data_IF_510465570833
#
_entry.id   IF_510465570833
#
_cell.length_a   1.000
_cell.length_b   1.000
_cell.length_c   1.000
_cell.angle_alpha   90.00
_cell.angle_beta   90.00
_cell.angle_gamma   90.00
#
_symmetry.space_group_name_H-M   'P 1'
#
loop_
_entity.id
_entity.type
_entity.pdbx_description
1 polymer ?
#
# COMPACT_ATOMS: atom_id res chain seq x y z
N UNK A 1 -22.35 61.34 -18.11
CA UNK A 1 -21.69 59.97 -17.82
C UNK A 1 -22.83 59.16 -17.71
N UNK A 2 -22.85 58.05 -18.72
CA UNK A 2 -23.94 57.08 -18.89
C UNK A 2 -23.15 55.80 -17.70
N UNK A 3 -23.63 55.58 -16.58
CA UNK A 3 -23.31 54.40 -15.81
C UNK A 3 -24.36 53.23 -16.52
N UNK A 4 -23.27 52.75 -17.59
CA UNK A 4 -23.96 51.35 -17.75
C UNK A 4 -23.52 50.36 -16.63
N UNK A 5 -23.99 50.30 -15.99
CA UNK A 5 -24.11 49.08 -15.03
C UNK A 5 -24.44 47.90 -16.12
N UNK A 6 -23.83 47.16 -16.72
CA UNK A 6 -23.46 45.95 -17.07
C UNK A 6 -23.85 44.96 -15.98
N UNK A 7 -25.02 44.67 -15.48
CA UNK A 7 -25.08 43.22 -14.58
C UNK A 7 -25.13 42.38 -15.40
N UNK A 8 -23.94 41.79 -15.04
CA UNK A 8 -23.57 40.26 -15.56
C UNK A 8 -24.01 39.00 -15.03
N UNK A 9 -25.22 38.57 -15.64
CA UNK A 9 -26.13 37.98 -14.84
C UNK A 9 -25.47 35.86 -15.74
N UNK A 10 -25.09 35.62 -15.34
CA UNK A 10 -24.74 34.25 -15.30
C UNK A 10 -26.20 32.62 -15.34
N UNK A 11 -26.51 32.38 -16.10
CA UNK A 11 -27.08 31.08 -16.26
C UNK A 11 -27.18 29.59 -16.73
N UNK A 12 -26.55 28.95 -15.36
CA UNK A 12 -26.21 27.66 -15.10
C UNK A 12 -27.31 26.68 -16.19
N UNK A 13 -27.56 25.81 -16.69
CA UNK A 13 -28.62 24.35 -17.67
C UNK A 13 -27.66 23.40 -16.85
N UNK A 14 -28.52 22.42 -16.00
CA UNK A 14 -27.78 21.08 -16.17
C UNK A 14 -29.21 20.17 -16.41
N UNK A 15 -28.93 18.83 -17.06
CA UNK A 15 -29.68 17.97 -16.94
C UNK A 15 -29.50 16.30 -16.49
N UNK A 16 -30.02 15.44 -16.15
CA UNK A 16 -29.94 14.67 -15.63
C UNK A 16 -29.31 12.72 -16.56
N UNK A 17 -29.43 13.42 -17.81
CA UNK A 17 -29.35 12.53 -18.80
C UNK A 17 -28.07 11.65 -18.86
N UNK A 18 -27.69 10.56 -19.67
CA UNK A 18 -28.63 10.25 -20.85
C UNK A 18 -29.98 9.54 -20.05
N UNK A 19 -30.49 9.23 -20.67
CA UNK A 19 -32.05 8.58 -20.29
C UNK A 19 -32.45 7.83 -21.28
N UNK A 20 -33.37 6.70 -20.63
CA UNK A 20 -34.07 5.70 -21.89
C UNK A 20 -35.15 6.51 -22.47
N UNK A 21 -35.47 6.10 -23.66
CA UNK A 21 -36.86 6.24 -24.63
C UNK A 21 -37.98 5.93 -23.62
N UNK A 22 -39.04 7.13 -23.16
CA UNK A 22 -40.07 6.67 -22.34
C UNK A 22 -40.12 7.20 -20.42
N UNK A 23 -38.46 7.00 -20.38
CA UNK A 23 -37.95 7.35 -18.94
C UNK A 23 -38.30 9.31 -18.72
N UNK A 24 -38.40 9.61 -17.89
CA UNK A 24 -38.29 11.40 -17.42
C UNK A 24 -37.22 12.23 -16.86
N UNK A 25 -36.49 12.65 -18.13
CA UNK A 25 -35.58 13.65 -17.76
C UNK A 25 -35.89 14.91 -16.81
N UNK A 26 -34.61 14.99 -16.49
CA UNK A 26 -35.50 16.76 -15.71
C UNK A 26 -34.02 17.25 -15.76
N UNK A 27 -34.47 18.93 -16.19
CA UNK A 27 -33.37 19.95 -16.25
C UNK A 27 -33.78 20.66 -15.79
N UNK A 28 -32.81 21.31 -15.34
CA UNK A 28 -32.60 22.70 -14.32
C UNK A 28 -31.87 23.75 -14.65
N UNK A 29 -32.36 24.89 -14.67
CA UNK A 29 -31.66 26.45 -14.56
C UNK A 29 -31.81 26.94 -13.50
N UNK A 30 -30.64 27.70 -13.23
CA UNK A 30 -30.12 28.60 -12.23
C UNK A 30 -29.70 29.89 -13.11
N UNK A 31 -29.89 30.96 -12.78
CA UNK A 31 -29.94 32.50 -12.37
C UNK A 31 -28.79 32.76 -11.32
N UNK A 32 -27.79 33.03 -11.40
CA UNK A 32 -26.75 33.89 -10.56
C UNK A 32 -26.65 35.51 -10.72
N UNK A 33 -26.35 35.95 -10.10
CA UNK A 33 -25.89 37.82 -10.60
C UNK A 33 -24.30 37.34 -9.46
N UNK A 34 -23.40 38.04 -10.44
CA UNK A 34 -22.21 38.72 -9.81
C UNK A 34 -21.72 39.60 -8.86
N UNK A 35 -22.95 40.33 -9.01
CA UNK A 35 -22.74 41.41 -7.98
C UNK A 35 -24.25 41.46 -6.96
N UNK A 36 -23.76 41.05 -5.58
CA UNK A 36 -24.93 40.57 -4.62
C UNK A 36 -26.09 42.00 -4.36
N UNK A 37 -26.29 42.32 -5.34
CA UNK A 37 -27.25 43.85 -5.36
C UNK A 37 -28.77 43.12 -5.23
N UNK A 38 -29.40 42.64 -4.42
CA UNK A 38 -30.60 42.05 -3.81
C UNK A 38 -31.73 43.10 -4.62
N UNK A 39 -31.96 42.71 -6.15
CA UNK A 39 -32.86 43.34 -6.35
C UNK A 39 -34.20 42.99 -6.46
N UNK A 40 -35.34 43.48 -6.14
CA UNK A 40 -36.79 42.31 -5.89
C UNK A 40 -36.95 42.40 -7.16
N UNK A 41 -36.30 41.83 -7.69
CA UNK A 41 -36.81 41.30 -9.40
C UNK A 41 -36.76 40.01 -9.31
N UNK A 42 -38.79 39.51 -10.32
CA UNK A 42 -39.49 38.19 -10.41
C UNK A 42 -38.56 37.91 -11.78
N UNK A 43 -38.15 37.30 -12.11
CA UNK A 43 -38.01 36.47 -13.48
C UNK A 43 -38.63 35.33 -13.81
N UNK A 44 -38.80 35.16 -15.13
CA UNK A 44 -39.74 34.17 -15.88
C UNK A 44 -38.58 33.58 -16.64
N UNK A 45 -38.79 32.06 -16.57
CA UNK A 45 -37.92 31.31 -17.54
C UNK A 45 -38.58 30.90 -18.46
N UNK A 46 -38.56 30.76 -19.88
CA UNK A 46 -39.44 30.45 -20.86
C UNK A 46 -38.24 29.27 -21.55
N UNK A 47 -38.67 28.33 -22.24
CA UNK A 47 -37.93 26.86 -22.49
C UNK A 47 -38.54 26.54 -23.95
N UNK A 48 -37.72 26.16 -24.64
CA UNK A 48 -37.72 25.16 -25.28
C UNK A 48 -37.37 24.05 -25.77
N UNK A 49 -37.82 22.99 -25.55
CA UNK A 49 -37.67 21.54 -25.59
C UNK A 49 -38.37 20.89 -26.29
N UNK A 50 -38.94 20.98 -27.62
CA UNK A 50 -39.02 20.37 -29.06
C UNK A 50 -38.36 19.85 -29.39
N UNK A 51 -38.41 18.27 -29.77
CA UNK A 51 -39.43 17.79 -29.74
C UNK A 51 -40.17 17.01 -28.73
N UNK A 52 -39.21 17.05 -27.78
CA UNK A 52 -39.70 16.44 -26.08
C UNK A 52 -41.05 16.80 -25.52
N UNK A 53 -41.61 15.92 -24.60
CA UNK A 53 -42.88 16.16 -23.90
C UNK A 53 -43.42 16.68 -22.71
N UNK A 54 -43.18 17.73 -22.39
CA UNK A 54 -43.55 18.45 -21.24
C UNK A 54 -44.04 17.53 -20.39
N UNK A 55 -43.59 17.23 -19.05
CA UNK A 55 -44.15 15.98 -17.82
C UNK A 55 -44.36 16.51 -16.76
N UNK A 56 -43.99 17.95 -16.39
CA UNK A 56 -43.57 18.74 -15.37
C UNK A 56 -43.21 19.85 -15.42
N UNK A 57 -43.62 21.21 -15.00
CA UNK A 57 -42.65 22.89 -15.24
C UNK A 57 -42.90 23.09 -13.33
N UNK A 58 -41.88 23.37 -12.99
CA UNK A 58 -41.81 24.38 -11.54
C UNK A 58 -40.72 25.51 -11.93
N UNK A 59 -40.94 26.76 -11.02
CA UNK A 59 -40.50 27.86 -11.47
C UNK A 59 -40.22 28.76 -9.64
N UNK A 60 -39.47 29.04 -9.56
CA UNK A 60 -39.28 29.83 -8.31
C UNK A 60 -38.50 31.29 -8.87
N UNK A 61 -38.06 32.10 -7.75
CA UNK A 61 -37.19 33.68 -8.72
C UNK A 61 -35.99 33.20 -9.18
N UNK A 62 -35.09 32.14 -8.84
CA UNK A 62 -33.40 32.60 -9.74
C UNK A 62 -33.76 31.05 -9.98
N UNK A 63 -34.48 30.32 -9.62
CA UNK A 63 -34.50 28.57 -10.62
C UNK A 63 -36.08 28.29 -11.34
N UNK A 64 -35.52 27.85 -12.11
CA UNK A 64 -36.63 26.83 -13.13
C UNK A 64 -36.71 25.27 -13.15
N UNK A 65 -37.42 24.34 -13.12
CA UNK A 65 -37.03 22.93 -13.20
C UNK A 65 -38.45 22.55 -14.47
N UNK A 66 -37.60 21.71 -15.59
CA UNK A 66 -38.53 21.21 -16.27
C UNK A 66 -38.50 19.79 -16.64
N UNK A 67 -39.61 18.80 -16.14
CA UNK A 67 -39.53 17.32 -16.39
C UNK A 67 -40.34 16.99 -17.86
N UNK A 68 -39.36 16.46 -18.72
CA UNK A 68 -39.06 16.11 -20.03
C UNK A 68 -39.02 14.69 -20.68
N UNK A 69 -39.67 14.16 -21.29
CA UNK A 69 -40.09 12.69 -21.79
C UNK A 69 -39.66 12.27 -23.02
N UNK A 70 -38.65 11.48 -23.53
CA UNK A 70 -38.43 11.73 -25.11
C UNK A 70 -38.95 9.73 -25.69
N UNK A 71 -39.71 10.28 -26.91
CA UNK A 71 -40.50 8.82 -27.11
C UNK A 71 -39.30 8.23 -28.31
N UNK A 72 -38.47 8.76 -28.45
CA UNK A 72 -37.47 8.53 -29.63
C UNK A 72 -36.04 8.58 -29.17
N UNK A 73 -34.99 7.93 -29.18
CA UNK A 73 -33.66 7.95 -29.44
C UNK A 73 -33.28 8.97 -29.99
N UNK A 74 -32.02 10.31 -29.55
CA UNK A 74 -31.73 11.48 -30.05
C UNK A 74 -30.93 11.86 -29.07
N UNK A 75 -30.08 13.00 -29.66
CA UNK A 75 -29.64 14.16 -28.72
C UNK A 75 -30.45 15.52 -28.66
N UNK A 76 -31.16 15.90 -28.09
CA UNK A 76 -32.45 16.91 -28.03
C UNK A 76 -31.85 18.18 -27.49
N UNK A 77 -31.60 19.62 -27.79
CA UNK A 77 -31.18 20.73 -27.46
C UNK A 77 -31.98 21.36 -26.63
N UNK A 78 -32.13 21.39 -25.14
CA UNK A 78 -33.22 21.63 -24.33
C UNK A 78 -32.41 23.30 -24.12
N UNK A 79 -32.98 24.52 -24.56
CA UNK A 79 -32.63 25.91 -24.05
C UNK A 79 -33.60 26.78 -23.70
N UNK A 80 -33.28 27.46 -22.95
CA UNK A 80 -33.60 28.76 -21.54
C UNK A 80 -33.21 29.58 -21.37
N UNK A 81 -34.14 30.58 -21.67
CA UNK A 81 -33.53 32.28 -21.90
C UNK A 81 -34.06 32.78 -20.61
N UNK A 82 -33.94 33.85 -20.08
CA UNK A 82 -35.04 34.29 -19.04
C UNK A 82 -35.11 36.16 -19.28
N UNK A 83 -36.47 36.25 -18.75
CA UNK A 83 -36.99 37.82 -19.16
C UNK A 83 -37.23 38.10 -17.29
N UNK A 84 -37.00 39.75 -17.35
CA UNK A 84 -37.92 39.88 -16.25
C UNK A 84 -39.52 39.70 -16.31
N UNK A 85 -40.38 39.22 -15.31
CA UNK A 85 -41.38 39.02 -14.87
C UNK A 85 -42.20 40.26 -15.64
N UNK A 86 -41.79 41.74 -15.04
CA UNK A 86 -42.37 42.62 -15.48
C UNK A 86 -42.35 43.74 -17.06
N UNK A 87 -41.43 42.48 -17.76
CA UNK A 87 -41.48 43.08 -18.96
C UNK A 87 -40.47 42.27 -20.15
N UNK A 88 -42.03 41.84 -20.73
CA UNK A 88 -42.06 40.88 -21.88
C UNK A 88 -41.13 40.93 -22.90
N UNK A 89 -41.33 42.63 -23.44
CA UNK A 89 -40.89 43.07 -24.44
C UNK A 89 -39.14 43.01 -24.47
N UNK A 90 -38.93 43.41 -22.99
CA UNK A 90 -37.52 43.32 -22.97
C UNK A 90 -36.40 42.24 -23.33
N UNK A 91 -35.23 42.65 -23.64
CA UNK A 91 -34.67 41.83 -24.18
C UNK A 91 -34.38 40.21 -22.98
N UNK A 92 -33.95 39.04 -23.61
CA UNK A 92 -33.72 38.65 -22.53
C UNK A 92 -32.33 38.54 -21.57
N UNK A 93 -32.59 38.65 -20.29
CA UNK A 93 -31.08 39.12 -19.52
C UNK A 93 -30.10 37.83 -19.44
N UNK A 94 -30.25 36.60 -19.62
CA UNK A 94 -29.35 35.46 -19.92
C UNK A 94 -30.08 34.43 -20.74
N UNK A 95 -29.18 33.39 -21.81
CA UNK A 95 -30.07 32.36 -22.27
C UNK A 95 -28.52 31.61 -22.30
N UNK A 96 -29.05 30.01 -22.10
CA UNK A 96 -28.41 28.78 -22.34
C UNK A 96 -29.18 27.48 -22.70
N UNK A 97 -28.25 26.56 -23.44
CA UNK A 97 -28.90 25.22 -23.78
C UNK A 97 -27.86 24.15 -23.36
N UNK A 98 -28.47 23.21 -22.82
CA UNK A 98 -28.02 21.61 -22.92
C UNK A 98 -28.26 21.00 -23.50
N UNK A 99 -27.44 19.71 -24.26
CA UNK A 99 -28.08 18.79 -24.71
C UNK A 99 -28.46 17.42 -24.12
N UNK A 100 -29.86 17.09 -24.20
CA UNK A 100 -30.34 15.97 -23.09
C UNK A 100 -30.12 14.59 -24.37
N UNK A 101 -29.55 13.57 -24.01
CA UNK A 101 -29.51 12.39 -24.49
C UNK A 101 -30.47 11.37 -24.22
N UNK A 102 -31.42 11.13 -25.03
CA UNK A 102 -32.51 9.71 -25.18
C UNK A 102 -31.78 8.51 -26.11
N UNK A 103 -32.12 6.94 -25.14
CA UNK A 103 -31.10 6.34 -25.83
C UNK A 103 -32.49 5.18 -25.45
N UNK A 104 -32.37 4.03 -26.55
CA UNK A 104 -33.35 3.02 -26.70
C UNK A 104 -33.05 2.08 -25.51
N UNK A 105 -31.88 1.93 -25.06
CA UNK A 105 -30.88 1.41 -24.52
C UNK A 105 -31.00 1.24 -22.62
N UNK A 106 -30.77 0.51 -22.07
CA UNK A 106 -30.74 1.15 -20.28
C UNK A 106 -29.41 2.34 -20.58
N UNK A 107 -29.67 2.99 -18.93
CA UNK A 107 -28.36 3.22 -19.07
C UNK A 107 -28.26 3.46 -17.54
N UNK A 108 -26.30 2.99 -17.43
CA UNK A 108 -25.89 2.58 -16.39
C UNK A 108 -24.34 2.46 -16.56
N UNK A 109 -23.54 2.14 -15.57
CA UNK A 109 -22.34 1.83 -15.54
C UNK A 109 -21.76 0.69 -14.89
N UNK A 110 -20.61 0.05 -15.18
CA UNK A 110 -19.68 -1.10 -14.73
C UNK A 110 -18.79 -0.37 -13.65
N UNK A 111 -18.63 -1.29 -12.59
CA UNK A 111 -18.23 -0.94 -11.78
C UNK A 111 -17.39 -2.21 -10.83
N UNK A 112 -15.90 -2.10 -11.62
CA UNK A 112 -14.87 -2.83 -10.59
C UNK A 112 -14.50 -2.89 -9.11
N UNK A 113 -14.38 -3.62 -8.49
CA UNK A 113 -13.65 -3.32 -7.04
C UNK A 113 -12.80 -5.13 -6.80
N UNK A 114 -11.85 -4.96 -5.89
CA UNK A 114 -11.36 -5.79 -5.35
C UNK A 114 -11.35 -5.91 -4.14
N UNK A 115 -11.88 -7.24 -3.35
CA UNK A 115 -12.30 -7.89 -2.07
C UNK A 115 -10.85 -8.45 -1.41
N UNK A 116 -10.12 -7.22 -0.42
CA UNK A 116 -8.86 -8.17 0.33
C UNK A 116 -9.38 -8.41 1.47
N UNK A 117 -9.97 -9.39 2.06
CA UNK A 117 -10.16 -9.89 3.64
C UNK A 117 -11.72 -9.16 3.32
N UNK A 118 -12.31 -8.62 4.36
CA UNK A 118 -13.54 -8.07 4.46
C UNK A 118 -13.77 -6.76 3.60
N UNK A 119 -12.47 -5.67 3.36
CA UNK A 119 -13.03 -4.43 3.38
C UNK A 119 -12.61 -4.90 1.70
N UNK A 120 -13.64 -3.67 1.41
CA UNK A 120 -13.42 -2.90 -0.29
C UNK A 120 -13.13 -1.84 -0.69
N UNK A 121 -11.47 -2.54 -0.74
CA UNK A 121 -10.04 -1.50 -0.48
C UNK A 121 -10.07 -0.68 -1.81
N UNK A 122 -10.39 -1.17 -3.26
CA UNK A 122 -10.07 -0.60 -4.35
C UNK A 122 -11.04 -0.39 -5.13
N UNK A 123 -11.28 0.51 -5.88
CA UNK A 123 -12.69 1.04 -6.44
C UNK A 123 -11.69 1.55 -8.07
N UNK A 124 -11.52 0.26 -9.44
CA UNK A 124 -10.48 0.97 -10.27
C UNK A 124 -9.98 -0.42 -11.05
N UNK A 125 -9.61 0.13 -11.73
CA UNK A 125 -9.92 -1.00 -13.48
C UNK A 125 -8.74 -2.37 -13.33
N UNK A 126 -7.97 -2.03 -12.26
CA UNK A 126 -6.61 -3.34 -11.83
C UNK A 126 -6.76 -3.73 -10.97
N UNK A 127 -7.26 -4.99 -10.84
CA UNK A 127 -7.64 -5.68 -9.72
C UNK A 127 -5.95 -7.07 -9.67
N UNK A 128 -5.52 -7.88 -8.50
CA UNK A 128 -4.77 -8.87 -8.77
C UNK A 128 -5.41 -9.85 -8.67
N UNK A 129 -4.48 -11.33 -9.35
CA UNK A 129 -4.78 -12.83 -9.62
C UNK A 129 -4.97 -13.20 -8.37
N UNK A 130 -5.89 -14.44 -8.59
CA UNK A 130 -6.01 -15.22 -6.98
C UNK A 130 -6.34 -14.63 -5.39
N UNK A 131 -6.84 -13.13 -6.40
CA UNK A 131 -8.17 -12.60 -5.12
C UNK A 131 -9.86 -12.30 -5.96
N UNK A 132 -10.51 -12.03 -5.25
CA UNK A 132 -11.89 -11.96 -5.51
C UNK A 132 -12.42 -10.83 -6.06
N UNK A 133 -12.55 -10.94 -7.09
CA UNK A 133 -13.16 -9.72 -8.13
C UNK A 133 -14.58 -9.18 -8.12
N UNK A 134 -14.95 -8.72 -7.20
CA UNK A 134 -16.20 -7.88 -7.65
C UNK A 134 -16.85 -7.25 -8.30
N UNK A 135 -17.29 -7.60 -9.50
CA UNK A 135 -18.08 -6.58 -10.75
C UNK A 135 -19.41 -6.29 -10.32
N UNK A 136 -20.06 -5.30 -10.59
CA UNK A 136 -21.08 -4.82 -10.42
C UNK A 136 -21.60 -3.46 -11.46
N UNK A 137 -22.98 -4.03 -11.40
CA UNK A 137 -23.83 -2.69 -12.20
C UNK A 137 -24.23 -1.82 -11.50
N UNK A 138 -24.60 -0.36 -11.99
CA UNK A 138 -25.27 0.66 -11.91
C UNK A 138 -25.96 1.42 -12.18
N UNK A 139 -27.28 0.94 -11.98
CA UNK A 139 -28.22 1.39 -13.19
C UNK A 139 -28.67 3.05 -12.69
N UNK A 140 -28.52 3.84 -13.91
CA UNK A 140 -28.58 5.13 -13.75
C UNK A 140 -30.33 5.31 -14.30
N UNK A 141 -31.13 5.45 -13.43
CA UNK A 141 -32.94 5.93 -13.19
C UNK A 141 -33.31 6.68 -12.20
N UNK A 142 -32.61 8.16 -12.89
CA UNK A 142 -33.03 9.04 -12.11
C UNK A 142 -34.54 9.24 -12.09
N UNK A 143 -35.70 8.36 -12.26
CA UNK A 143 -37.01 8.96 -12.38
C UNK A 143 -37.90 7.30 -11.76
N UNK A 144 -37.29 6.38 -11.84
CA UNK A 144 -37.89 5.47 -10.93
C UNK A 144 -38.68 4.48 -12.37
N UNK A 145 -38.13 4.95 -13.47
CA UNK A 145 -39.05 4.75 -14.74
C UNK A 145 -38.87 3.04 -14.63
N UNK A 146 -37.69 2.29 -14.29
CA UNK A 146 -37.51 0.68 -13.89
C UNK A 146 -37.85 0.00 -12.94
N UNK A 147 -38.69 0.90 -11.86
CA UNK A 147 -39.15 0.42 -10.69
C UNK A 147 -39.86 -0.84 -10.54
N UNK A 148 -40.65 -1.23 -11.53
CA UNK A 148 -41.71 -2.48 -11.63
C UNK A 148 -40.83 -3.42 -12.05
N UNK A 149 -39.71 -3.18 -13.03
CA UNK A 149 -39.04 -4.14 -14.24
C UNK A 149 -37.84 -5.60 -13.10
N UNK A 150 -38.32 -6.50 -13.74
CA UNK A 150 -37.73 -7.42 -13.11
C UNK A 150 -36.50 -7.82 -14.09
N UNK A 151 -34.99 -7.53 -13.57
CA UNK A 151 -33.68 -7.83 -14.29
C UNK A 151 -33.36 -9.00 -14.27
N UNK A 152 -32.38 -9.09 -15.87
CA UNK A 152 -31.48 -10.49 -15.60
C UNK A 152 -30.78 -9.61 -16.33
N UNK A 153 -29.47 -10.59 -15.75
CA UNK A 153 -28.30 -10.03 -15.79
C UNK A 153 -27.08 -10.53 -16.57
N UNK A 154 -26.32 -10.99 -18.01
CA UNK A 154 -25.42 -12.22 -18.78
C UNK A 154 -24.30 -11.40 -18.62
N UNK A 155 -23.32 -12.16 -18.43
CA UNK A 155 -22.19 -11.41 -17.88
C UNK A 155 -20.83 -12.72 -18.34
N UNK A 156 -20.25 -12.23 -19.66
CA UNK A 156 -19.16 -12.93 -20.26
C UNK A 156 -17.86 -12.16 -20.13
N UNK A 157 -17.25 -12.84 -19.69
CA UNK A 157 -15.24 -12.55 -18.85
C UNK A 157 -14.32 -12.59 -19.80
N UNK A 158 -14.89 -12.83 -21.11
CA UNK A 158 -13.94 -12.91 -22.48
C UNK A 158 -13.56 -14.65 -22.54
N UNK A 159 -14.25 -15.80 -22.11
CA UNK A 159 -13.65 -17.03 -21.95
C UNK A 159 -14.63 -18.15 -22.88
N UNK A 160 -15.51 -17.56 -23.08
CA UNK A 160 -16.85 -18.29 -23.99
C UNK A 160 -18.03 -18.98 -22.86
N UNK A 161 -17.62 -18.53 -21.69
CA UNK A 161 -18.23 -19.04 -20.66
C UNK A 161 -19.58 -18.17 -20.34
N UNK A 162 -20.64 -17.95 -19.95
CA UNK A 162 -21.73 -16.71 -19.72
C UNK A 162 -21.91 -17.47 -18.28
N UNK A 163 -22.03 -16.37 -17.43
CA UNK A 163 -23.11 -16.25 -16.14
C UNK A 163 -24.29 -15.62 -16.13
N UNK A 164 -25.28 -16.16 -15.88
CA UNK A 164 -26.69 -15.59 -15.73
C UNK A 164 -27.30 -15.11 -14.29
N UNK A 165 -27.28 -13.74 -13.92
CA UNK A 165 -27.95 -13.79 -12.28
C UNK A 165 -29.12 -12.67 -12.57
N UNK A 166 -30.00 -12.83 -11.50
CA UNK A 166 -30.98 -11.62 -11.15
C UNK A 166 -30.22 -10.19 -10.31
N UNK A 167 -29.06 -10.75 -9.56
CA UNK A 167 -28.45 -9.82 -8.75
C UNK A 167 -27.25 -8.83 -9.64
N UNK A 168 -27.23 -7.90 -9.92
CA UNK A 168 -26.69 -6.29 -10.28
C UNK A 168 -24.74 -6.98 -10.15
N UNK A 169 -24.69 -7.76 -9.73
CA UNK A 169 -23.06 -8.32 -8.96
C UNK A 169 -22.64 -9.79 -9.59
N UNK A 170 -21.54 -9.97 -9.45
CA UNK A 170 -20.51 -11.64 -9.48
C UNK A 170 -19.58 -10.91 -9.16
N UNK A 171 -18.98 -12.04 -8.41
CA UNK A 171 -18.06 -12.88 -7.88
C UNK A 171 -17.35 -13.22 -8.84
N UNK A 172 -15.98 -12.97 -9.56
CA UNK A 172 -15.02 -13.57 -10.06
C UNK A 172 -13.61 -14.01 -9.73
N UNK A 173 -13.60 -14.95 -9.69
CA UNK A 173 -12.44 -15.18 -9.16
C UNK A 173 -11.53 -15.70 -10.49
N UNK A 174 -10.22 -15.20 -10.56
CA UNK A 174 -9.64 -15.48 -11.69
C UNK A 174 -7.69 -15.65 -11.64
N UNK A 175 -7.63 -16.55 -12.18
CA UNK A 175 -5.64 -17.16 -11.87
C UNK A 175 -5.03 -16.64 -12.77
N UNK A 176 -5.44 -16.31 -14.33
CA UNK A 176 -4.35 -16.17 -15.12
C UNK A 176 -4.42 -14.98 -15.63
N UNK A 177 -3.51 -14.05 -15.68
CA UNK A 177 -3.09 -12.53 -16.08
C UNK A 177 -2.85 -12.08 -17.32
N UNK A 178 -3.67 -10.95 -17.37
CA UNK A 178 -3.80 -9.87 -18.51
C UNK A 178 -5.12 -9.39 -18.75
N UNK A 179 -5.11 -8.53 -19.46
CA UNK A 179 -5.86 -7.42 -19.94
C UNK A 179 -7.49 -8.45 -20.54
N UNK A 180 -8.68 -8.29 -19.78
CA UNK A 180 -10.08 -8.93 -20.17
C UNK A 180 -10.79 -7.85 -20.88
N UNK A 181 -11.53 -7.81 -21.29
CA UNK A 181 -13.19 -7.44 -21.54
C UNK A 181 -14.20 -8.39 -20.79
N UNK A 182 -14.73 -7.46 -20.15
CA UNK A 182 -16.08 -7.73 -19.52
C UNK A 182 -16.94 -7.13 -19.73
N UNK A 183 -17.68 -8.09 -20.74
CA UNK A 183 -19.44 -7.52 -21.60
C UNK A 183 -20.11 -8.02 -20.35
N UNK A 184 -21.28 -7.41 -20.09
CA UNK A 184 -22.41 -7.68 -19.45
C UNK A 184 -23.61 -6.75 -20.44
N UNK A 185 -24.32 -7.95 -20.54
CA UNK A 185 -25.49 -7.54 -21.27
C UNK A 185 -26.92 -7.72 -20.40
N UNK A 186 -27.54 -6.47 -20.13
CA UNK A 186 -28.73 -6.18 -18.82
C UNK A 186 -30.16 -6.60 -19.79
N UNK A 187 -31.28 -6.87 -19.21
CA UNK A 187 -32.26 -7.08 -20.07
C UNK A 187 -33.48 -6.58 -18.70
N UNK A 188 -34.61 -5.72 -18.97
CA UNK A 188 -35.24 -5.38 -17.73
C UNK A 188 -36.55 -5.58 -18.57
N UNK A 189 -37.59 -6.37 -17.87
CA UNK A 189 -39.08 -6.96 -18.59
C UNK A 189 -39.94 -6.16 -17.59
N UNK A 190 -41.39 -5.96 -17.36
CA UNK A 190 -42.33 -5.86 -16.61
C UNK A 190 -43.64 -5.16 -17.69
N UNK A 191 -44.57 -5.60 -16.90
CA UNK A 191 -46.09 -5.88 -17.46
C UNK A 191 -46.70 -4.60 -17.80
N UNK A 192 -47.01 -3.53 -18.77
CA UNK A 192 -47.71 -2.97 -18.70
C UNK A 192 -49.01 -2.56 -19.50
N UNK A 193 -49.60 -2.18 -19.40
CA UNK A 193 -51.43 -2.06 -20.00
C UNK A 193 -51.53 -1.30 -21.17
N UNK A 194 -52.20 -2.48 -22.34
CA UNK A 194 -52.21 -1.98 -23.46
C UNK A 194 -53.15 -1.18 -23.70
N UNK A 195 -52.66 -0.43 -25.16
CA UNK A 195 -53.43 0.36 -25.60
C UNK A 195 -55.08 0.61 -26.16
N UNK A 196 -55.51 -0.88 -26.17
CA UNK A 196 -56.64 -1.18 -27.15
C UNK A 196 -57.61 -2.48 -26.90
N UNK A 197 -56.65 -3.15 -26.18
CA UNK A 197 -57.19 -4.31 -25.35
C UNK A 197 -56.48 -3.93 -23.72
N UNK A 198 -57.68 -4.49 -22.89
CA UNK A 198 -57.14 -4.66 -21.32
C UNK A 198 -56.25 -6.26 -21.09
N UNK A 199 -55.37 -6.14 -22.24
CA UNK A 199 -54.38 -7.13 -22.31
C UNK A 199 -52.95 -6.75 -21.84
N UNK A 200 -52.44 -7.30 -20.88
CA UNK A 200 -51.18 -6.88 -20.53
C UNK A 200 -49.74 -7.46 -21.25
N UNK A 201 -49.10 -5.87 -21.51
CA UNK A 201 -48.12 -6.34 -22.91
C UNK A 201 -46.61 -6.37 -21.71
N UNK A 202 -45.93 -7.10 -22.40
CA UNK A 202 -44.91 -7.20 -21.70
C UNK A 202 -43.89 -6.57 -22.63
N UNK A 203 -42.68 -5.67 -21.68
CA UNK A 203 -42.36 -4.51 -22.39
C UNK A 203 -41.05 -4.87 -21.83
N UNK A 204 -40.11 -4.70 -23.00
CA UNK A 204 -38.71 -5.45 -22.56
C UNK A 204 -37.56 -3.66 -22.79
N UNK A 205 -36.75 -4.04 -22.52
CA UNK A 205 -35.51 -2.60 -22.19
C UNK A 205 -34.56 -3.54 -22.24
N UNK A 206 -33.35 -3.51 -23.37
CA UNK A 206 -31.96 -4.20 -22.94
C UNK A 206 -30.84 -2.91 -22.68
N UNK A 207 -29.71 -3.08 -22.43
CA UNK A 207 -28.29 -2.76 -22.46
C UNK A 207 -27.40 -3.29 -22.60
N UNK A 208 -26.27 -3.23 -23.17
CA UNK A 208 -24.71 -3.35 -23.70
C UNK A 208 -23.80 -2.88 -22.74
N UNK A 209 -22.76 -3.64 -22.44
CA UNK A 209 -22.08 -2.55 -21.22
C UNK A 209 -20.72 -3.27 -21.73
N UNK A 210 -19.55 -2.47 -21.76
CA UNK A 210 -18.02 -3.14 -21.64
C UNK A 210 -17.44 -3.00 -20.64
N UNK A 211 -16.32 -3.14 -20.39
CA UNK A 211 -15.33 -2.19 -19.14
C UNK A 211 -14.00 -3.60 -19.52
N UNK A 212 -12.42 -3.02 -19.38
CA UNK A 212 -11.37 -3.49 -19.38
C UNK A 212 -11.01 -3.94 -18.04
N UNK A 213 -10.74 -5.15 -17.50
CA UNK A 213 -10.25 -5.95 -16.18
C UNK A 213 -9.17 -6.06 -16.52
N UNK A 214 -7.88 -5.63 -15.94
CA UNK A 214 -6.53 -5.25 -16.22
C UNK A 214 -5.79 -6.13 -14.73
N UNK A 215 -6.01 -7.94 -15.05
CA UNK A 215 -5.54 -8.72 -13.89
C UNK A 215 -4.01 -8.68 -13.63
N UNK A 216 -3.59 -8.06 -12.90
CA UNK A 216 -2.04 -7.83 -12.67
C UNK A 216 -1.38 -8.76 -11.73
N UNK A 217 -0.60 -9.53 -11.76
CA UNK A 217 0.25 -10.58 -10.50
C UNK A 217 0.69 -9.54 -9.49
N UNK A 218 0.56 -10.14 -7.76
CA UNK A 218 0.77 -9.51 -6.65
C UNK A 218 2.24 -9.76 -6.78
N UNK A 219 3.12 -8.95 -5.84
CA UNK A 219 4.69 -9.18 -5.72
C UNK A 219 4.09 -10.40 -4.32
N UNK A 220 4.40 -11.62 -4.69
CA UNK A 220 4.28 -12.89 -4.10
C UNK A 220 5.70 -13.17 -2.91
N UNK A 221 6.64 -12.24 -3.52
CA UNK A 221 8.17 -12.47 -2.61
C UNK A 221 9.01 -11.67 -2.94
N UNK A 222 10.20 -11.18 -1.83
CA UNK A 222 11.29 -10.78 -2.40
C UNK A 222 12.23 -11.56 -1.90
N UNK A 223 13.47 -12.00 -2.66
CA UNK A 223 14.23 -12.66 -2.23
C UNK A 223 15.98 -12.58 -2.22
N UNK A 224 16.69 -12.01 -1.14
CA UNK A 224 17.83 -11.37 -1.19
C UNK A 224 18.91 -12.08 -1.39
N UNK A 225 19.61 -12.81 -2.40
CA UNK A 225 20.56 -13.69 -2.79
C UNK A 225 22.03 -12.74 -3.07
N UNK A 226 23.08 -13.80 -2.14
CA UNK A 226 24.02 -13.00 -1.73
C UNK A 226 24.75 -13.32 -0.16
N UNK A 227 25.83 -12.62 -0.16
CA UNK A 227 26.91 -12.66 1.19
C UNK A 227 25.74 -12.16 2.37
N UNK A 228 26.14 -12.31 3.46
CA UNK A 228 25.57 -11.70 4.60
C UNK A 228 27.21 -10.93 5.29
N UNK A 229 28.54 -10.82 4.87
CA UNK A 229 29.66 -10.88 5.27
C UNK A 229 30.38 -9.82 3.83
N UNK A 230 31.14 -9.13 4.23
CA UNK A 230 32.04 -8.45 3.46
C UNK A 230 33.05 -7.23 4.15
N UNK A 231 33.66 -7.02 3.48
CA UNK A 231 35.01 -5.96 4.07
C UNK A 231 35.03 -4.90 3.42
N UNK A 232 35.54 -3.87 4.88
CA UNK A 232 35.58 -1.94 4.19
C UNK A 232 36.19 -2.40 2.41
N UNK A 233 36.29 -1.20 1.84
CA UNK A 233 36.28 -0.89 0.93
C UNK A 233 36.02 -2.42 -0.33
N UNK A 234 35.70 -3.03 0.55
CA UNK A 234 34.95 -4.24 -0.75
C UNK A 234 33.80 -4.27 -1.24
N UNK A 235 33.87 -4.69 -2.52
CA UNK A 235 32.55 -4.51 -3.35
C UNK A 235 31.26 -5.73 -3.12
N UNK A 236 30.21 -5.52 -2.07
CA UNK A 236 29.35 -6.40 -2.17
C UNK A 236 28.31 -6.75 -3.44
N UNK A 237 28.42 -7.86 -3.54
CA UNK A 237 27.05 -8.15 -4.78
C UNK A 237 25.95 -8.76 -4.25
N UNK A 238 24.97 -8.13 -4.16
CA UNK A 238 23.32 -8.50 -3.90
C UNK A 238 22.47 -8.78 -4.95
N UNK A 239 22.18 -9.92 -5.23
CA UNK A 239 21.07 -10.17 -6.27
C UNK A 239 19.54 -10.64 -5.73
N UNK A 240 18.40 -9.08 -6.27
CA UNK A 240 16.99 -9.40 -6.07
C UNK A 240 16.79 -10.25 -6.69
N UNK A 241 15.72 -11.28 -6.30
CA UNK A 241 15.03 -12.19 -7.27
C UNK A 241 13.74 -12.27 -6.50
N UNK A 242 13.12 -11.23 -7.70
CA UNK A 242 11.50 -10.83 -7.12
C UNK A 242 10.19 -11.58 -7.71
N UNK A 243 9.65 -12.19 -7.26
CA UNK A 243 8.13 -13.10 -7.91
C UNK A 243 6.73 -12.31 -8.01
N UNK A 244 6.76 -11.82 -8.96
CA UNK A 244 5.77 -10.48 -9.45
C UNK A 244 5.76 -10.51 -11.00
N UNK A 245 5.18 -9.78 -11.14
CA UNK A 245 5.30 -9.42 -13.16
C UNK A 245 5.26 -7.68 -13.21
N UNK A 246 6.47 -7.80 -13.98
CA UNK A 246 6.82 -6.45 -14.26
C UNK A 246 5.93 -5.17 -15.18
N UNK A 247 5.70 -3.95 -15.44
CA UNK A 247 6.63 -3.32 -14.75
C UNK A 247 6.53 -3.23 -12.84
N UNK A 248 7.66 -3.30 -12.34
CA UNK A 248 7.78 -3.10 -10.46
C UNK A 248 8.61 -1.93 -10.46
N UNK A 249 7.84 -1.03 -9.32
CA UNK A 249 8.71 0.02 -8.73
C UNK A 249 9.80 -1.08 -7.67
N UNK A 250 10.92 -0.68 -7.80
CA UNK A 250 11.99 -0.77 -6.43
C UNK A 250 12.63 0.06 -6.15
N UNK A 251 12.77 0.02 -4.64
CA UNK A 251 12.90 1.04 -3.52
C UNK A 251 13.60 0.78 -2.55
N UNK A 252 14.90 0.95 -3.01
CA UNK A 252 15.86 0.31 -1.93
C UNK A 252 17.01 1.40 -0.57
N UNK A 253 17.04 0.94 0.22
CA UNK A 253 18.46 1.98 0.99
C UNK A 253 19.19 0.92 1.96
N UNK A 254 20.20 1.68 2.11
CA UNK A 254 21.48 1.22 2.79
C UNK A 254 21.66 2.16 4.37
N UNK A 255 21.49 1.55 5.41
CA UNK A 255 21.29 2.22 6.83
C UNK A 255 22.03 1.22 8.25
N UNK A 256 22.15 2.01 9.15
CA UNK A 256 22.94 1.33 10.07
C UNK A 256 21.74 -0.20 10.89
N UNK A 257 20.23 0.70 10.27
CA UNK A 257 19.67 -0.03 11.04
C UNK A 257 18.40 -0.29 9.89
N UNK A 258 17.53 -1.14 10.32
CA UNK A 258 16.45 -1.25 9.35
C UNK A 258 15.13 -0.84 9.66
N UNK A 259 15.11 0.39 8.14
CA UNK A 259 13.99 1.31 8.71
C UNK A 259 13.15 1.01 7.16
N UNK A 260 11.63 0.97 7.92
CA UNK A 260 10.12 1.01 6.90
C UNK A 260 10.52 2.05 5.88
N UNK A 261 10.74 1.45 4.32
CA UNK A 261 10.71 2.75 3.08
C UNK A 261 9.00 3.49 2.70
N UNK A 262 8.84 4.06 3.90
CA UNK A 262 7.71 5.32 3.33
C UNK A 262 7.97 6.74 3.34
N UNK A 263 7.91 6.78 1.92
CA UNK A 263 8.11 8.29 1.31
C UNK A 263 9.71 8.00 0.61
N UNK A 264 10.38 9.06 -0.12
CA UNK A 264 10.93 9.33 -1.39
C UNK A 264 12.53 8.97 -0.84
N UNK A 265 12.94 8.59 0.39
CA UNK A 265 14.35 8.56 0.66
C UNK A 265 14.91 7.04 0.22
N UNK A 266 14.59 6.31 -0.63
CA UNK A 266 15.11 5.13 -1.27
C UNK A 266 15.59 5.40 -2.61
N UNK A 267 16.67 4.61 -3.52
CA UNK A 267 16.88 4.73 -3.95
C UNK A 267 15.77 3.97 -5.11
N UNK A 268 15.26 4.99 -6.01
CA UNK A 268 14.29 4.37 -6.92
C UNK A 268 14.38 4.01 -8.11
N UNK A 269 13.94 2.65 -8.53
CA UNK A 269 14.11 2.20 -9.99
C UNK A 269 12.70 1.20 -10.48
N UNK A 270 12.43 1.56 -11.48
CA UNK A 270 11.45 0.50 -12.23
C UNK A 270 12.31 -0.57 -13.24
N UNK A 271 11.60 -1.81 -12.92
CA UNK A 271 12.17 -2.99 -13.15
C UNK A 271 11.49 -3.43 -14.44
N UNK A 272 12.06 -4.02 -15.12
CA UNK A 272 11.30 -4.67 -16.83
C UNK A 272 11.00 -6.03 -16.38
N UNK A 273 12.27 -6.88 -15.24
CA UNK A 273 12.10 -8.46 -14.79
C UNK A 273 12.04 -8.39 -13.46
N UNK A 274 12.34 -9.90 -13.46
CA UNK A 274 11.95 -10.57 -12.02
C UNK A 274 13.96 -10.68 -11.06
N UNK A 275 14.21 -9.55 -11.65
CA UNK A 275 16.14 -9.87 -10.97
C UNK A 275 16.35 -7.88 -11.06
N UNK A 276 17.11 -8.04 -9.97
CA UNK A 276 18.13 -6.57 -10.08
C UNK A 276 19.00 -7.03 -9.15
N UNK A 277 20.33 -6.64 -9.52
CA UNK A 277 21.63 -6.29 -9.14
C UNK A 277 21.60 -5.57 -8.42
N UNK A 278 22.43 -5.70 -7.05
CA UNK A 278 22.61 -3.98 -6.25
C UNK A 278 24.10 -4.39 -5.86
N UNK A 279 25.13 -3.66 -5.90
CA UNK A 279 26.68 -3.37 -5.83
C UNK A 279 26.64 -2.41 -4.64
N UNK A 280 27.20 -2.58 -3.60
CA UNK A 280 27.94 -1.29 -2.78
C UNK A 280 29.07 -1.38 -2.18
N UNK A 281 29.56 -0.68 -1.56
CA UNK A 281 30.84 -0.76 -1.19
C UNK A 281 30.99 -0.26 0.12
N UNK A 282 30.93 -0.62 1.11
CA UNK A 282 30.98 0.12 2.75
C UNK A 282 32.63 0.65 3.05
N UNK A 283 32.20 1.85 3.43
CA UNK A 283 33.64 3.11 3.37
C UNK A 283 33.81 2.69 4.87
N UNK A 284 33.00 1.94 6.11
CA UNK A 284 33.31 2.00 7.59
C UNK A 284 32.83 0.25 7.84
N UNK A 285 33.83 -0.04 9.10
CA UNK A 285 33.16 -1.06 9.63
C UNK A 285 31.91 -0.78 10.70
N UNK A 286 30.97 -2.22 10.43
CA UNK A 286 29.76 -1.80 11.38
C UNK A 286 28.49 -2.74 10.85
N UNK A 287 27.48 -2.50 11.77
CA UNK A 287 26.55 -3.65 11.09
C UNK A 287 25.67 -2.58 10.08
N UNK A 288 25.16 -3.37 9.14
CA UNK A 288 24.11 -2.17 8.29
C UNK A 288 23.25 -2.97 7.85
N UNK A 289 21.62 -2.15 7.59
CA UNK A 289 20.54 -3.28 7.21
C UNK A 289 20.31 -2.97 5.80
N UNK A 290 20.23 -3.46 4.89
CA UNK A 290 19.26 -3.13 3.23
C UNK A 290 17.76 -3.19 3.77
N UNK A 291 17.11 -2.31 3.59
CA UNK A 291 15.36 -2.26 3.32
C UNK A 291 15.15 -2.48 2.11
N UNK A 292 14.24 -2.62 1.39
CA UNK A 292 14.16 -3.83 -0.05
C UNK A 292 12.37 -3.18 0.08
N UNK A 293 11.77 -2.32 -1.00
CA UNK A 293 10.18 -2.33 -1.03
C UNK A 293 10.32 -2.51 -2.68
N UNK A 294 8.92 -3.26 -2.65
CA UNK A 294 8.79 -3.19 -4.20
C UNK A 294 7.58 -3.07 -4.16
N UNK A 295 7.00 -2.69 -4.93
CA UNK A 295 5.67 -2.37 -5.64
C UNK A 295 4.95 -2.56 -6.87
N UNK A 296 4.18 -3.40 -7.00
CA UNK A 296 3.22 -3.27 -8.05
C UNK A 296 1.61 -2.49 -8.50
N UNK A 297 1.57 -2.41 -8.89
CA UNK A 297 0.30 -1.37 -8.84
C UNK A 297 -0.34 -1.96 -8.14
N UNK A 298 -1.17 -3.41 -7.82
CA UNK A 298 -1.49 -3.74 -6.70
C UNK A 298 -1.06 -3.97 -5.06
N UNK A 299 0.12 -4.53 -5.47
CA UNK A 299 0.60 -4.91 -3.91
C UNK A 299 2.15 -4.26 -3.62
N UNK A 300 2.39 -3.76 -2.35
CA UNK A 300 3.71 -3.16 -2.02
C UNK A 300 4.14 -4.71 -0.62
N UNK A 301 5.33 -4.86 -1.37
CA UNK A 301 5.75 -5.60 -0.02
C UNK A 301 7.38 -5.15 -0.04
N UNK A 302 7.67 -5.36 1.62
CA UNK A 302 8.93 -4.63 2.28
C UNK A 302 9.75 -6.15 2.74
N UNK A 303 10.91 -5.87 2.54
CA UNK A 303 12.06 -7.26 3.28
C UNK A 303 13.27 -6.60 3.62
N UNK A 304 14.46 -6.80 4.76
CA UNK A 304 15.15 -6.88 5.53
C UNK A 304 16.68 -7.28 5.23
N UNK A 305 17.50 -6.95 4.81
CA UNK A 305 18.88 -7.58 5.04
C UNK A 305 20.02 -7.43 5.51
N UNK A 306 20.15 -7.74 6.96
CA UNK A 306 21.43 -7.48 7.81
C UNK A 306 22.44 -7.80 6.86
N UNK A 307 24.03 -6.83 7.06
CA UNK A 307 25.11 -6.76 6.18
C UNK A 307 25.91 -6.53 7.22
N UNK A 308 26.52 -7.38 7.85
CA UNK A 308 27.79 -7.37 8.72
C UNK A 308 29.17 -7.16 8.09
N UNK A 309 29.56 -5.81 7.94
CA UNK A 309 30.94 -5.32 7.33
C UNK A 309 32.00 -5.46 8.11
N UNK A 310 33.29 -6.16 8.28
CA UNK A 310 34.13 -6.25 8.87
C UNK A 310 34.96 -5.45 8.38
N UNK A 311 36.47 -4.73 9.47
CA UNK A 311 37.45 -4.15 8.79
C UNK A 311 38.40 -4.95 8.23
N UNK A 312 39.15 -4.18 7.50
CA UNK A 312 40.55 -4.92 6.88
C UNK A 312 41.54 -4.79 7.30
N UNK A 313 42.14 -5.51 7.83
CA UNK A 313 43.31 -5.37 8.83
C UNK A 313 43.75 -6.97 8.70
N UNK A 314 45.18 -7.15 9.10
CA UNK A 314 45.56 -8.24 10.04
C UNK A 314 45.18 -8.59 11.61
N UNK A 315 44.12 -10.17 11.86
CA UNK A 315 44.60 -10.08 13.06
C UNK A 315 45.72 -9.84 14.24
N UNK A 316 45.16 -9.23 15.45
CA UNK A 316 45.58 -8.25 15.94
C UNK A 316 46.58 -9.83 16.75
N UNK A 317 45.69 -11.14 16.90
CA UNK A 317 46.45 -12.57 16.91
C UNK A 317 47.72 -12.51 17.00
N UNK A 318 47.69 -12.35 15.53
CA UNK A 318 49.26 -13.08 14.80
C UNK A 318 50.37 -12.33 15.41
N UNK A 319 49.94 -10.57 15.59
CA UNK A 319 51.34 -10.23 16.22
C UNK A 319 51.73 -10.48 17.49
N UNK A 320 50.41 -10.95 18.67
CA UNK A 320 50.84 -11.28 19.74
C UNK A 320 50.93 -12.68 19.67
N UNK A 321 50.88 -13.69 19.10
CA UNK A 321 51.79 -14.81 18.49
C UNK A 321 53.27 -14.60 18.50
N UNK A 322 53.69 -13.91 17.40
CA UNK A 322 54.94 -14.10 17.46
C UNK A 322 55.83 -12.86 18.29
N UNK A 323 55.13 -11.73 19.22
CA UNK A 323 55.67 -11.60 20.57
C UNK A 323 55.92 -12.67 21.36
N UNK A 324 54.64 -13.23 21.93
CA UNK A 324 54.81 -14.61 22.72
C UNK A 324 55.96 -15.65 22.26
N UNK A 325 56.10 -15.82 21.10
CA UNK A 325 57.02 -16.50 20.46
C UNK A 325 58.52 -16.16 20.54
N UNK A 326 58.64 -15.03 20.70
CA UNK A 326 60.08 -14.06 20.64
C UNK A 326 60.56 -14.00 22.27
N UNK A 327 59.43 -13.81 22.93
CA UNK A 327 60.03 -13.83 24.70
C UNK A 327 59.79 -15.12 24.91
N UNK A 328 59.78 -16.44 24.15
CA UNK A 328 59.95 -17.65 24.98
C UNK A 328 61.70 -17.88 24.50
N UNK A 329 61.98 -17.55 23.41
CA UNK A 329 63.07 -17.78 22.69
C UNK A 329 64.27 -17.11 23.36
N UNK A 330 63.67 -15.94 23.97
CA UNK A 330 64.87 -14.99 24.47
C UNK A 330 64.64 -15.48 26.25
N UNK A 331 63.46 -16.07 26.73
CA UNK A 331 63.54 -16.39 27.89
C UNK A 331 64.62 -18.13 27.75
N UNK A 332 64.82 -18.80 26.98
CA UNK A 332 65.35 -19.75 26.50
C UNK A 332 66.52 -19.76 26.33
N UNK A 333 67.05 -18.32 26.03
CA UNK A 333 68.59 -18.32 25.75
C UNK A 333 68.65 -17.94 27.13
N UNK A 334 68.20 -17.17 28.24
CA UNK A 334 68.21 -16.85 29.40
C UNK A 334 69.07 -17.64 30.21
N UNK A 335 68.00 -19.05 30.41
CA UNK A 335 67.93 -19.92 30.98
C UNK A 335 69.01 -21.35 30.55
N UNK A 336 69.31 -21.09 28.92
CA UNK A 336 70.38 -22.36 28.76
C UNK A 336 72.06 -21.25 29.16
N UNK A 337 72.45 -19.90 28.94
CA UNK A 337 73.29 -18.98 29.15
C UNK A 337 73.60 -19.29 30.82
N UNK A 338 72.49 -19.07 31.80
CA UNK A 338 72.64 -19.21 33.10
C UNK A 338 73.01 -20.82 33.59
N UNK A 339 72.52 -21.81 32.93
CA UNK A 339 72.69 -23.17 33.18
C UNK A 339 74.40 -23.32 32.81
N UNK A 340 74.53 -23.06 31.67
CA UNK A 340 75.98 -22.94 30.83
C UNK A 340 77.28 -22.44 31.79
N UNK A 341 76.72 -21.02 32.39
CA UNK A 341 77.66 -20.27 32.96
C UNK A 341 78.59 -21.50 34.47
N UNK A 342 77.14 -21.72 35.29
CA UNK A 342 77.07 -22.52 36.37
C UNK A 342 77.58 -24.23 36.23
N UNK A 343 78.23 -24.29 34.71
CA UNK A 343 78.83 -25.65 34.52
C UNK A 343 80.27 -25.10 34.21
N UNK A 344 80.63 -23.89 34.15
CA UNK A 344 82.06 -23.59 33.92
C UNK A 344 82.93 -23.05 35.12
N UNK A 345 82.09 -22.94 36.12
CA UNK A 345 82.96 -22.00 37.31
C UNK A 345 83.13 -23.15 38.23
N UNK A 346 84.28 -24.07 37.84
CA UNK A 346 85.00 -24.98 38.73
C UNK A 346 86.08 -25.66 37.83
N UNK A 347 87.17 -24.17 38.09
CA UNK A 347 88.64 -24.51 37.88
C UNK A 347 89.20 -24.48 39.71
N UNK A 348 90.28 -25.73 39.87
CA UNK A 348 90.56 -25.39 41.52
C UNK A 348 90.94 -24.66 41.79
N UNK A 349 91.04 -24.13 43.02
CA UNK A 349 92.43 -23.53 43.94
C UNK A 349 92.44 -23.53 44.84
N UNK A 350 93.63 -24.91 45.54
CA UNK A 350 94.48 -25.12 46.46
C UNK A 350 95.06 -23.80 47.26
N UNK A 351 94.39 -23.58 48.71
CA UNK A 351 95.19 -22.82 49.36
C UNK A 351 94.63 -23.41 50.82
N UNK A 352 95.85 -23.20 51.53
CA UNK A 352 95.60 -24.43 52.59
C UNK A 352 94.82 -23.73 54.37
N UNK A 353 94.81 -25.01 55.25
CA UNK A 353 93.91 -24.48 56.54
C UNK A 353 94.84 -23.77 57.26
N UNK A 354 94.04 -23.07 58.29
CA UNK A 354 95.20 -22.10 59.41
C UNK A 354 93.80 -22.16 59.65
N UNK A 355 93.81 -22.60 61.01
CA UNK A 355 92.63 -22.36 62.66
C UNK A 355 93.14 -21.52 63.17
N UNK A 356 92.92 -20.59 63.65
CA UNK A 356 92.97 -19.62 64.98
C UNK A 356 91.65 -19.16 65.52
N UNK A 357 90.98 -20.08 65.77
CA UNK A 357 90.50 -19.52 67.69
C UNK A 357 91.48 -18.78 68.19
N UNK A 358 90.72 -18.20 69.23
CA UNK A 358 89.62 -17.85 70.42
C UNK A 358 89.02 -16.84 70.84
N UNK A 359 87.56 -17.00 71.52
CA UNK A 359 87.72 -16.62 72.77
C UNK A 359 86.24 -14.70 72.37
N UNK A 360 84.99 -14.09 72.56
CA UNK A 360 84.63 -14.62 73.79
C UNK A 360 83.56 -14.21 74.31
N UNK A 361 82.54 -14.34 74.77
CA UNK A 361 81.42 -13.87 75.50
C UNK A 361 79.91 -12.61 74.56
N UNK A 362 78.92 -12.55 75.38
CA UNK A 362 78.34 -12.64 76.67
C UNK A 362 76.50 -12.71 76.40
N UNK A 363 76.11 -12.85 77.33
CA UNK A 363 75.04 -13.24 77.59
C UNK A 363 73.76 -11.83 77.78
N UNK A 364 72.54 -12.65 76.96
CA UNK A 364 71.19 -11.86 77.32
C UNK A 364 70.74 -10.31 76.86
N UNK A 365 68.91 -10.94 76.65
CA UNK A 365 68.15 -10.20 77.07
C UNK A 365 67.21 -8.80 75.99
N UNK A 366 66.04 -9.25 75.43
CA UNK A 366 64.58 -8.60 75.76
C UNK A 366 64.30 -7.34 74.90
N UNK A 367 63.01 -7.28 74.28
CA UNK A 367 62.16 -6.51 73.94
C UNK A 367 61.97 -6.29 72.19
N UNK A 368 61.10 -6.48 71.79
CA UNK A 368 59.89 -5.47 71.77
C UNK A 368 60.22 -4.35 70.32
N UNK A 369 59.28 -4.13 69.24
CA UNK A 369 57.63 -4.19 69.30
C UNK A 369 56.91 -4.28 68.07
N UNK A 370 55.71 -3.75 68.03
CA UNK A 370 54.68 -3.71 67.27
C UNK A 370 54.93 -2.94 65.97
N UNK A 371 53.89 -3.24 65.00
CA UNK A 371 52.58 -3.40 64.45
C UNK A 371 52.57 -3.73 63.00
N UNK A 372 51.60 -4.59 62.52
CA UNK A 372 50.20 -4.90 63.07
C UNK A 372 49.08 -4.03 61.99
N UNK A 373 48.55 -4.62 60.95
CA UNK A 373 47.44 -4.42 60.54
C UNK A 373 47.40 -4.85 59.23
N UNK A 374 47.01 -6.27 59.07
CA UNK A 374 45.41 -6.55 59.49
C UNK A 374 44.04 -6.57 58.69
N UNK A 375 43.82 -7.14 57.67
CA UNK A 375 42.20 -6.96 56.50
C UNK A 375 41.65 -8.42 56.19
N UNK A 376 41.47 -9.43 57.17
CA UNK A 376 40.88 -10.66 56.69
C UNK A 376 39.93 -10.42 56.63
N UNK A 377 39.34 -11.63 55.67
CA UNK A 377 38.13 -12.70 56.32
C UNK A 377 36.34 -12.30 55.24
N UNK A 378 35.82 -13.37 55.06
CA UNK A 378 35.48 -15.05 54.90
C UNK A 378 34.52 -15.23 53.92
N UNK A 379 34.59 -16.15 52.77
CA UNK A 379 34.43 -17.59 53.22
C UNK A 379 33.27 -18.28 52.94
N UNK A 380 33.27 -19.66 52.12
CA UNK A 380 32.01 -20.45 52.20
C UNK A 380 30.47 -20.38 51.91
N UNK A 381 30.07 -21.20 51.42
CA UNK A 381 29.10 -22.23 51.89
C UNK A 381 28.95 -23.12 50.06
N UNK A 382 28.63 -24.63 50.53
CA UNK A 382 28.64 -25.43 49.81
C UNK A 382 26.99 -25.62 49.29
N UNK A 383 25.95 -26.17 48.61
CA UNK A 383 25.06 -26.72 48.67
C UNK A 383 23.77 -27.51 47.58
N UNK A 384 23.87 -28.71 46.91
CA UNK A 384 23.22 -29.33 46.16
C UNK A 384 21.97 -29.17 46.13
N UNK A 385 21.06 -28.90 44.51
CA UNK A 385 20.54 -29.95 44.72
C UNK A 385 18.51 -29.37 43.82
N UNK A 386 18.27 -30.30 42.77
CA UNK A 386 16.62 -30.32 42.40
C UNK A 386 15.96 -29.36 42.39
N UNK A 387 15.22 -29.14 41.12
CA UNK A 387 14.12 -29.53 40.41
C UNK A 387 12.34 -29.14 41.29
N UNK A 388 11.87 -28.68 40.80
CA UNK A 388 10.31 -28.57 40.87
C UNK A 388 9.48 -28.00 39.98
N UNK A 389 8.94 -28.68 39.13
CA UNK A 389 7.69 -28.12 38.31
C UNK A 389 6.30 -26.75 39.10
N UNK A 390 5.92 -26.15 38.28
CA UNK A 390 4.59 -25.46 38.76
C UNK A 390 3.88 -25.44 37.36
N UNK A 391 2.68 -25.19 37.59
CA UNK A 391 1.77 -24.86 36.08
C UNK A 391 0.77 -23.99 36.39
N UNK A 392 1.22 -22.63 35.74
CA UNK A 392 -0.37 -22.24 35.36
C UNK A 392 -1.55 -21.90 33.99
N UNK A 393 -2.50 -22.29 34.50
CA UNK A 393 -3.75 -22.75 32.97
C UNK A 393 -4.42 -21.09 33.10
N UNK A 394 -4.67 -20.78 31.62
CA UNK A 394 -5.95 -20.10 31.25
C UNK A 394 -6.01 -19.85 29.48
N UNK A 395 -6.27 -20.37 28.93
CA UNK A 395 -7.89 -20.37 28.47
C UNK A 395 -8.01 -19.10 27.76
N UNK A 396 -8.14 -19.37 26.14
CA UNK A 396 -8.88 -18.44 25.40
C UNK A 396 -9.78 -19.46 24.37
N UNK A 397 -11.09 -19.56 24.21
CA UNK A 397 -11.66 -20.19 23.29
C UNK A 397 -12.07 -19.03 22.30
N UNK A 398 -11.81 -19.21 20.80
CA UNK A 398 -12.31 -18.62 19.54
C UNK A 398 -13.44 -19.77 18.94
N UNK A 399 -14.64 -19.59 18.90
CA UNK A 399 -15.87 -19.93 18.47
C UNK A 399 -15.66 -19.21 16.71
N UNK A 400 -15.34 -20.28 15.68
CA UNK A 400 -16.30 -20.01 14.89
C UNK A 400 -16.53 -21.24 13.80
N UNK A 401 -17.67 -20.83 13.30
CA UNK A 401 -18.39 -21.93 12.21
C UNK A 401 -17.60 -21.89 10.76
N UNK A 402 -17.08 -23.42 10.67
CA UNK A 402 -17.20 -22.96 9.10
C UNK A 402 -17.96 -22.60 7.97
N UNK A 403 -17.59 -21.59 7.19
CA UNK A 403 -18.78 -21.23 5.89
C UNK A 403 -18.06 -21.75 4.98
N UNK A 404 -19.03 -23.11 4.38
CA UNK A 404 -18.90 -23.61 2.83
C UNK A 404 -18.23 -22.97 1.64
N UNK A 405 -17.14 -23.09 1.30
CA UNK A 405 -15.79 -22.64 0.43
C UNK A 405 -16.41 -23.84 -0.58
N UNK A 406 -16.78 -23.89 -1.93
CA UNK A 406 -16.94 -24.87 -2.92
C UNK A 406 -15.58 -24.20 -4.00
N UNK A 407 -14.43 -25.30 -4.41
CA UNK A 407 -13.77 -25.24 -5.09
C UNK A 407 -14.07 -25.98 -6.36
N UNK A 408 -14.02 -25.50 -7.88
CA UNK A 408 -14.11 -26.25 -9.10
C UNK A 408 -12.52 -26.16 -9.63
#
# INVERSE_FOLDING_TARGET
>A
FLLIFTEEYDLEITNNGPITTGAQATVRASLSMKNDSITSNLYHFNWIYAPLILTGKSEQQFHSQVNVTGEFPGAFPVSVWVTHRNCWLCRPVARNVTILHVTEFITGNLTIAQIEGSALIKQGLSSSTDTVTHVSFCLHDPSDYFKSASFVYNWDFGEGMYQITKEPFVYYNHSAMGNRTVHLKVIAEWEQTGSIIHERETVQKTGDFTTALELLDAVKSINVVGSRETHVMENLSLSLHINGSPPLALCWLIKAECIPLEGEKCHLVVISGSHYNLSHRFGAAGQYCLSVRVQSGVTTLQTYREIQVRPTGMQPAFFILLCIALLLVVLGLVLYTTLRSNTQQKDLVEVADFDFSPLSDKNLSSASESSCSQGCCRSCCLGSSQETARESHELLLSFYKPVKTYTV
#
